data_IF_715393546105
#
_entry.id   IF_715393546105
#
_cell.length_a   1.000
_cell.length_b   1.000
_cell.length_c   1.000
_cell.angle_alpha   90.00
_cell.angle_beta   90.00
_cell.angle_gamma   90.00
#
_symmetry.space_group_name_H-M   'P 1'
#
loop_
_entity.id
_entity.type
_entity.pdbx_description
1 polymer ?
#
# COMPACT_ATOMS: atom_id res chain seq x y z
N UNK A 1 48.41 16.59 9.60
CA UNK A 1 47.56 16.44 10.67
C UNK A 1 46.30 16.28 9.79
N UNK A 2 45.23 15.50 9.42
CA UNK A 2 44.18 15.50 8.56
C UNK A 2 43.16 14.06 8.40
N UNK A 3 42.26 14.11 9.49
CA UNK A 3 41.42 12.94 9.69
C UNK A 3 39.91 13.32 8.89
N UNK A 4 39.79 12.46 7.68
CA UNK A 4 39.01 12.29 7.61
C UNK A 4 37.99 11.27 7.60
N UNK A 5 36.51 11.55 7.97
CA UNK A 5 35.81 10.78 8.96
C UNK A 5 35.11 9.44 7.50
N UNK A 6 34.94 8.54 8.00
CA UNK A 6 34.53 7.24 7.59
C UNK A 6 33.19 7.39 6.97
N UNK A 7 32.85 6.68 6.15
CA UNK A 7 31.16 6.71 5.33
C UNK A 7 30.74 5.66 5.37
N UNK A 8 29.84 5.62 6.71
CA UNK A 8 29.19 4.86 7.53
C UNK A 8 27.85 4.07 6.23
N UNK A 9 28.09 3.62 5.42
CA UNK A 9 27.13 3.12 4.49
C UNK A 9 26.50 1.41 4.90
N UNK A 10 24.94 1.32 5.94
CA UNK A 10 24.44 0.51 6.02
C UNK A 10 22.91 1.18 5.96
N UNK A 11 21.99 1.12 5.34
CA UNK A 11 20.51 1.18 5.54
C UNK A 11 19.98 -0.11 4.73
N UNK A 12 19.45 -0.70 5.61
CA UNK A 12 19.02 -2.14 5.14
C UNK A 12 17.83 -2.23 4.87
N UNK A 13 17.05 -1.92 4.14
CA UNK A 13 15.45 -1.51 3.66
C UNK A 13 15.49 -3.11 3.38
N UNK A 14 14.51 -4.00 4.72
CA UNK A 14 13.96 -5.25 4.65
C UNK A 14 12.55 -4.45 3.76
N UNK A 15 12.41 -5.17 2.79
CA UNK A 15 10.83 -5.03 2.18
C UNK A 15 9.52 -5.57 3.34
N UNK A 16 9.37 -4.30 4.33
CA UNK A 16 7.71 -4.70 5.28
C UNK A 16 7.43 -5.09 4.10
N UNK A 17 6.59 -6.77 3.93
CA UNK A 17 5.21 -6.67 2.99
C UNK A 17 4.35 -5.71 4.19
N UNK A 18 3.97 -4.56 3.28
CA UNK A 18 3.02 -4.25 2.90
C UNK A 18 1.47 -4.50 3.13
N UNK A 19 1.22 -4.91 4.84
CA UNK A 19 0.13 -5.70 4.31
C UNK A 19 -1.14 -4.85 3.54
N UNK A 20 -0.99 -6.01 2.52
CA UNK A 20 -2.23 -5.67 1.33
C UNK A 20 -3.50 -4.87 1.72
N UNK A 21 -3.32 -4.02 2.51
CA UNK A 21 -4.59 -3.12 3.18
C UNK A 21 -5.62 -3.37 2.56
N UNK A 22 -6.74 -4.46 2.83
CA UNK A 22 -8.10 -4.68 1.91
C UNK A 22 -8.21 -3.46 1.07
N UNK A 23 -7.78 -2.48 -0.51
CA UNK A 23 -8.13 -1.60 -0.67
C UNK A 23 -9.60 -1.12 -0.54
N UNK A 24 -9.58 -0.36 0.77
CA UNK A 24 -10.97 -0.09 1.09
C UNK A 24 -11.58 0.50 0.07
N UNK A 25 -13.02 -0.35 -0.95
CA UNK A 25 -13.38 0.01 -1.88
C UNK A 25 -14.25 0.79 -1.26
N UNK A 26 -14.41 2.45 -1.96
CA UNK A 26 -15.39 2.93 -1.38
C UNK A 26 -16.47 2.26 -1.10
N UNK A 27 -17.67 2.97 -0.30
CA UNK A 27 -19.15 2.17 -0.83
C UNK A 27 -20.05 2.93 -1.57
N UNK A 28 -19.29 3.98 -2.48
CA UNK A 28 -20.15 4.52 -3.51
C UNK A 28 -18.93 4.21 -4.76
N UNK A 29 -18.03 3.61 -4.81
CA UNK A 29 -17.12 2.88 -5.98
C UNK A 29 -17.66 1.88 -6.67
N UNK A 30 -17.24 1.72 -8.25
CA UNK A 30 -17.80 0.47 -9.02
C UNK A 30 -17.48 -0.80 -8.38
N UNK A 31 -18.57 -1.54 -8.35
CA UNK A 31 -18.43 -2.58 -7.74
C UNK A 31 -17.20 -3.55 -8.50
N UNK A 32 -15.94 -4.60 -7.97
CA UNK A 32 -15.20 -4.64 -8.79
C UNK A 32 -15.17 -6.40 -9.20
N UNK A 33 -16.53 -6.53 -9.41
CA UNK A 33 -17.12 -7.87 -9.78
C UNK A 33 -17.92 -7.61 -10.79
N UNK A 34 -17.53 -6.80 -11.79
CA UNK A 34 -17.98 -6.33 -13.24
C UNK A 34 -19.17 -5.90 -13.56
N UNK A 35 -20.62 -5.99 -12.18
CA UNK A 35 -21.89 -5.49 -12.12
C UNK A 35 -22.12 -4.50 -12.35
N UNK A 36 -21.46 -3.21 -13.03
CA UNK A 36 -21.75 -1.81 -13.12
C UNK A 36 -22.83 -1.10 -11.69
N UNK A 37 -22.61 -2.00 -10.88
CA UNK A 37 -23.56 -1.64 -9.76
C UNK A 37 -22.33 -0.72 -8.68
N UNK A 38 -22.69 0.04 -7.59
CA UNK A 38 -22.03 0.57 -6.82
C UNK A 38 -21.46 -0.47 -5.65
N UNK A 39 -20.38 -0.50 -5.18
CA UNK A 39 -20.13 -1.65 -3.96
C UNK A 39 -20.93 -1.72 -3.01
N UNK A 40 -21.21 -0.51 -2.18
CA UNK A 40 -22.46 -0.79 -1.09
C UNK A 40 -23.96 -1.79 -1.66
N UNK A 41 -23.83 -1.39 -3.29
CA UNK A 41 -25.13 -1.73 -3.62
C UNK A 41 -25.57 -3.27 -4.69
N UNK A 42 -24.01 -3.68 -4.23
CA UNK A 42 -23.41 -4.82 -4.76
C UNK A 42 -23.22 -5.68 -3.77
N UNK A 43 -21.54 -5.80 -3.77
CA UNK A 43 -20.61 -6.96 -2.98
C UNK A 43 -20.26 -6.23 -1.64
N UNK A 44 -20.87 -4.81 -0.84
CA UNK A 44 -20.80 -4.05 0.12
C UNK A 44 -21.89 -3.65 0.84
N UNK A 45 -22.96 -4.90 0.10
CA UNK A 45 -23.90 -4.44 0.90
C UNK A 45 -23.83 -4.84 2.60
#
# INVERSE_FOLDING_TARGET
GGAMPAQATASGSRPQPATVGSKKIGRNDPCPCGSGKKYKKCCGR
#
